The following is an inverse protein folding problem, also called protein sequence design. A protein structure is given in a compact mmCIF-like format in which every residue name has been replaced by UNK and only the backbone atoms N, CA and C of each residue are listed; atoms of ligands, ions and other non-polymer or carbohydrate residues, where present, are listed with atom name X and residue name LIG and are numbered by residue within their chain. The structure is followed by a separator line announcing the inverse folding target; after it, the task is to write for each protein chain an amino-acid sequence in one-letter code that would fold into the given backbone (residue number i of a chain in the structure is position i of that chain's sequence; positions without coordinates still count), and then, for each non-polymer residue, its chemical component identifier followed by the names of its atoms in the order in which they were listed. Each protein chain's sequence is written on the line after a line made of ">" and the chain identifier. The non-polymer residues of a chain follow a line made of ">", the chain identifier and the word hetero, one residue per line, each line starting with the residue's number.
data_IF_640469580439
#
_entry.id   IF_640469580439
#
_cell.length_a   1.000
_cell.length_b   1.000
_cell.length_c   1.000
_cell.angle_alpha   90.00
_cell.angle_beta   90.00
_cell.angle_gamma   90.00
#
_symmetry.space_group_name_H-M   'P 1'
#
loop_
_entity.id
_entity.type
_entity.pdbx_description
1 polymer ?
#
# COMPACT_ATOMS: atom_id res chain seq x y z
N UNK A 1 -8.24 21.58 -16.68
CA UNK A 1 -6.92 21.03 -16.77
C UNK A 1 -5.80 21.19 -17.41
N UNK A 2 -4.72 21.50 -16.78
CA UNK A 2 -3.77 21.54 -17.76
C UNK A 2 -2.69 20.37 -18.42
N UNK A 3 -2.19 20.75 -19.46
CA UNK A 3 -1.66 19.37 -20.23
C UNK A 3 -0.76 18.91 -19.32
N UNK A 4 -0.97 17.54 -19.09
CA UNK A 4 0.54 16.97 -18.35
C UNK A 4 1.60 17.39 -19.27
N UNK A 5 2.74 17.14 -17.77
CA UNK A 5 3.86 17.55 -18.07
C UNK A 5 4.51 16.44 -19.19
N UNK A 6 5.75 17.33 -19.93
CA UNK A 6 6.37 16.88 -21.34
C UNK A 6 6.84 15.02 -20.80
N UNK A 7 7.24 15.33 -19.59
CA UNK A 7 7.77 14.07 -18.52
C UNK A 7 7.04 12.93 -18.40
N UNK A 8 5.92 13.19 -18.34
CA UNK A 8 4.58 12.36 -17.50
C UNK A 8 4.43 11.47 -19.04
N UNK A 9 4.32 9.89 -19.07
CA UNK A 9 3.92 9.10 -20.17
C UNK A 9 2.76 8.14 -19.48
N UNK A 10 2.23 7.59 -20.34
CA UNK A 10 1.26 6.62 -20.03
C UNK A 10 1.29 5.61 -19.51
N UNK A 11 0.62 4.62 -18.83
CA UNK A 11 1.57 3.14 -18.45
C UNK A 11 1.59 2.02 -20.15
N UNK A 12 1.40 2.82 -21.06
CA UNK A 12 1.55 2.28 -22.39
C UNK A 12 3.00 2.48 -22.51
N UNK A 13 3.48 3.80 -22.22
CA UNK A 13 4.81 3.69 -22.61
C UNK A 13 5.87 2.90 -22.25
N UNK A 14 5.46 2.20 -21.04
CA UNK A 14 6.27 1.45 -19.95
C UNK A 14 7.94 0.48 -21.09
N UNK A 15 7.40 -0.30 -22.06
CA UNK A 15 8.29 -0.53 -22.90
C UNK A 15 9.19 0.25 -22.92
N UNK A 16 8.89 1.44 -23.74
CA UNK A 16 9.77 2.39 -24.29
C UNK A 16 10.52 3.01 -22.71
N UNK A 17 10.39 3.19 -21.70
CA UNK A 17 10.87 3.69 -20.64
C UNK A 17 11.72 2.94 -19.58
N UNK A 18 10.86 1.67 -19.92
CA UNK A 18 11.79 0.90 -18.72
C UNK A 18 13.88 0.32 -19.33
N UNK A 19 13.79 0.23 -20.61
CA UNK A 19 14.76 -0.01 -20.66
C UNK A 19 16.22 0.75 -20.11
N UNK A 20 15.47 2.38 -19.79
CA UNK A 20 16.51 3.30 -19.51
C UNK A 20 16.17 3.53 -18.17
N UNK A 21 15.73 3.14 -17.39
CA UNK A 21 15.71 3.42 -16.37
C UNK A 21 16.71 3.06 -15.15
N UNK A 22 17.47 3.33 -14.44
CA UNK A 22 18.22 2.97 -13.46
C UNK A 22 17.46 2.67 -12.22
N UNK A 23 16.19 3.42 -11.94
CA UNK A 23 15.53 2.89 -10.78
C UNK A 23 13.94 3.04 -10.98
N UNK A 24 13.02 2.18 -10.81
CA UNK A 24 11.57 1.80 -11.05
C UNK A 24 10.93 1.92 -9.82
N UNK A 25 10.35 2.94 -9.20
CA UNK A 25 9.31 3.29 -8.02
C UNK A 25 8.41 2.72 -8.51
N UNK A 26 7.17 1.68 -7.64
CA UNK A 26 6.08 1.48 -8.03
C UNK A 26 4.61 1.76 -6.66
N UNK A 27 4.37 2.92 -7.00
CA UNK A 27 3.02 4.01 -6.09
C UNK A 27 1.85 4.05 -6.97
N UNK A 28 1.66 2.59 -7.29
CA UNK A 28 0.21 2.06 -8.08
C UNK A 28 -1.39 2.01 -6.88
N UNK A 29 -1.98 1.90 -6.96
CA UNK A 29 -2.92 0.92 -6.09
C UNK A 29 -3.24 -0.51 -6.77
N UNK A 30 -3.71 -1.29 -5.84
CA UNK A 30 -3.62 -2.55 -6.65
C UNK A 30 -5.65 -2.40 -7.22
N UNK A 31 -5.65 -2.74 -8.54
CA UNK A 31 -6.72 -3.33 -8.91
C UNK A 31 -6.58 -4.59 -10.17
N UNK A 32 -7.47 -4.52 -10.89
CA UNK A 32 -7.18 -5.49 -11.84
C UNK A 32 -6.00 -5.14 -12.91
N UNK A 33 -6.11 -4.27 -12.99
CA UNK A 33 -5.31 -3.75 -14.41
C UNK A 33 -3.60 -3.11 -14.08
N UNK A 34 -3.37 -3.65 -12.65
CA UNK A 34 -2.06 -3.01 -11.92
C UNK A 34 -1.32 -4.38 -10.82
N UNK A 35 -2.97 -5.37 -10.58
CA UNK A 35 -1.95 -6.83 -10.29
C UNK A 35 -1.07 -7.83 -11.04
N UNK A 36 0.26 -8.30 -10.90
CA UNK A 36 0.77 -9.04 -11.62
C UNK A 36 1.56 -7.96 -12.66
N UNK A 37 1.69 -6.28 -12.66
CA UNK A 37 2.03 -5.60 -13.16
C UNK A 37 3.58 -6.18 -13.69
N UNK A 38 4.39 -5.82 -12.64
CA UNK A 38 6.10 -6.81 -12.53
C UNK A 38 6.05 -8.54 -12.62
N UNK A 39 5.67 -8.47 -14.25
CA UNK A 39 5.58 -9.56 -14.48
C UNK A 39 7.44 -10.08 -15.14
N UNK A 40 7.31 -11.54 -15.62
CA UNK A 40 8.98 -11.57 -16.44
C UNK A 40 9.06 -11.05 -17.66
N UNK A 41 8.12 -10.00 -17.91
CA UNK A 41 8.48 -9.45 -19.12
C UNK A 41 8.49 -7.90 -18.90
N UNK A 42 7.71 -7.18 -17.91
CA UNK A 42 8.55 -6.24 -17.42
C UNK A 42 9.59 -6.09 -16.40
N UNK A 43 9.91 -7.09 -16.28
CA UNK A 43 11.45 -7.55 -15.66
C UNK A 43 12.73 -7.46 -16.71
N UNK A 44 12.22 -8.12 -17.64
CA UNK A 44 13.05 -8.56 -18.81
C UNK A 44 13.56 -7.16 -19.75
N UNK A 45 12.73 -6.15 -19.54
CA UNK A 45 12.78 -4.91 -20.08
C UNK A 45 13.49 -3.59 -19.31
N UNK A 46 13.64 -3.93 -17.73
CA UNK A 46 14.32 -3.29 -16.90
C UNK A 46 15.49 -3.17 -17.19
N UNK A 47 16.09 -2.35 -17.30
CA UNK A 47 18.14 -1.98 -17.45
C UNK A 47 18.54 -3.02 -16.72
N UNK A 48 19.62 -4.00 -16.96
CA UNK A 48 20.41 -4.77 -16.14
C UNK A 48 20.98 -4.07 -14.93
N UNK A 49 20.86 -4.58 -13.87
CA UNK A 49 21.69 -4.02 -12.53
C UNK A 49 20.63 -3.13 -11.95
N UNK A 50 19.25 -2.61 -12.81
CA UNK A 50 18.54 -1.14 -12.29
C UNK A 50 17.70 -1.66 -10.59
N UNK A 51 17.19 -0.77 -10.30
CA UNK A 51 16.49 -1.17 -8.52
C UNK A 51 15.12 -0.92 -8.97
N UNK A 52 14.04 -2.02 -8.32
CA UNK A 52 13.04 -1.91 -8.64
C UNK A 52 12.84 -2.01 -7.00
N UNK A 53 11.80 -0.52 -6.50
CA UNK A 53 11.52 -0.44 -5.41
C UNK A 53 9.64 -0.60 -5.49
N UNK A 54 8.95 -1.48 -4.14
CA UNK A 54 7.20 -1.63 -4.25
C UNK A 54 7.19 -0.74 -3.09
N UNK A 55 6.70 0.18 -2.97
CA UNK A 55 5.99 0.57 -2.04
C UNK A 55 4.44 0.76 -2.15
N UNK A 56 3.74 0.20 -3.01
CA UNK A 56 2.45 -0.15 -3.64
C UNK A 56 1.22 -0.93 -2.75
N UNK A 57 1.79 -2.54 -3.19
CA UNK A 57 1.07 -3.89 -2.60
C UNK A 57 2.30 -4.94 -3.41
N UNK A 58 1.75 -5.89 -2.49
CA UNK A 58 2.50 -6.92 -2.63
C UNK A 58 2.10 -7.87 -4.59
N UNK A 59 0.60 -7.82 -4.58
CA UNK A 59 0.39 -8.89 -5.74
C UNK A 59 0.60 -7.43 -7.10
N UNK A 60 1.09 -6.73 -6.81
CA UNK A 60 1.43 -5.65 -8.44
C UNK A 60 3.13 -6.32 -8.67
N UNK A 61 3.51 -7.34 -8.08
CA UNK A 61 4.72 -8.26 -8.53
C UNK A 61 4.49 -9.16 -8.32
N UNK A 62 4.76 -10.00 -9.04
CA UNK A 62 4.56 -11.35 -9.77
C UNK A 62 5.91 -12.25 -9.02
N UNK A 63 5.60 -12.35 -7.67
CA UNK A 63 6.98 -12.49 -6.49
C UNK A 63 7.90 -13.78 -6.85
N UNK A 64 7.20 -15.09 -7.73
CA UNK A 64 7.99 -15.54 -8.56
C UNK A 64 9.29 -14.97 -10.07
N UNK A 65 8.23 -14.28 -10.47
CA UNK A 65 9.38 -13.76 -11.55
C UNK A 65 10.56 -12.63 -11.26
N UNK A 66 9.97 -12.19 -10.06
CA UNK A 66 10.94 -11.14 -9.28
C UNK A 66 11.98 -12.50 -8.86
N UNK A 67 11.98 -12.74 -7.80
CA UNK A 67 12.78 -13.92 -7.17
C UNK A 67 13.83 -14.48 -8.47
N UNK A 68 12.93 -14.89 -9.18
CA UNK A 68 14.05 -15.19 -10.71
C UNK A 68 15.20 -14.31 -11.03
N UNK A 69 14.77 -13.09 -11.02
CA UNK A 69 15.65 -11.78 -11.55
C UNK A 69 16.69 -11.60 -10.76
N UNK A 70 16.41 -11.94 -9.43
CA UNK A 70 17.46 -11.80 -7.97
C UNK A 70 18.33 -12.48 -8.19
N UNK A 71 17.56 -13.86 -8.08
CA UNK A 71 18.41 -14.68 -8.22
C UNK A 71 19.46 -15.14 -9.17
N UNK A 72 19.31 -14.41 -10.81
CA UNK A 72 20.22 -14.01 -11.65
C UNK A 72 20.52 -13.01 -11.64
N UNK A 73 20.76 -12.25 -10.71
CA UNK A 73 21.51 -11.12 -10.77
C UNK A 73 21.90 -9.87 -11.66
N UNK A 74 19.76 -10.03 -12.53
CA UNK A 74 19.70 -9.03 -13.34
C UNK A 74 19.32 -7.72 -12.73
N UNK A 75 19.05 -7.36 -11.16
CA UNK A 75 18.40 -6.77 -10.40
C UNK A 75 18.44 -6.43 -9.50
N UNK A 76 18.70 -5.10 -8.53
CA UNK A 76 18.06 -5.03 -7.14
C UNK A 76 16.61 -4.93 -6.83
N UNK A 77 16.18 -5.07 -5.44
CA UNK A 77 14.90 -4.94 -5.13
C UNK A 77 14.98 -4.70 -3.69
N UNK A 78 13.45 -3.50 -3.23
CA UNK A 78 13.60 -2.85 -2.36
C UNK A 78 11.73 -3.28 -2.12
N UNK A 79 11.41 -4.05 -1.46
CA UNK A 79 9.51 -4.27 -1.20
C UNK A 79 9.54 -3.64 0.44
N UNK A 80 8.63 -2.75 0.40
CA UNK A 80 7.76 -2.79 1.61
C UNK A 80 6.78 -3.27 1.90
N UNK A 81 5.75 -4.59 0.77
CA UNK A 81 4.84 -5.29 0.71
C UNK A 81 5.17 -6.56 0.04
N UNK A 82 4.92 -7.27 0.53
CA UNK A 82 4.68 -8.48 0.23
C UNK A 82 3.96 -9.74 -0.15
N UNK A 83 3.48 -10.79 -1.20
CA UNK A 83 2.69 -11.35 -1.30
C UNK A 83 3.07 -13.28 -1.28
N UNK A 84 2.57 -13.97 -0.01
CA UNK A 84 1.74 -13.75 0.66
C UNK A 84 2.23 -12.72 1.61
N UNK A 85 1.82 -12.14 2.79
CA UNK A 85 1.90 -11.04 4.00
C UNK A 85 1.68 -11.67 4.79
N UNK A 86 2.17 -12.16 6.35
CA UNK A 86 3.94 -11.98 5.93
C UNK A 86 4.19 -12.94 5.27
N UNK A 87 5.58 -12.38 4.56
CA UNK A 87 6.10 -13.89 3.76
C UNK A 87 6.76 -15.19 5.08
N UNK A 88 6.13 -16.10 5.03
CA UNK A 88 6.09 -17.59 5.74
C UNK A 88 7.77 -17.94 5.61
N UNK A 89 8.12 -18.55 6.84
CA UNK A 89 9.86 -19.02 7.27
C UNK A 89 9.66 -19.90 5.94
N UNK A 90 11.21 -19.85 5.42
CA UNK A 90 12.03 -20.82 4.05
C UNK A 90 11.00 -19.58 2.82
N UNK A 91 10.62 -18.70 2.50
CA UNK A 91 9.86 -18.41 1.45
C UNK A 91 11.64 -17.95 0.84
N UNK A 92 10.95 -17.99 -0.81
CA UNK A 92 12.53 -17.82 -1.50
C UNK A 92 12.71 -16.47 -1.94
N UNK A 93 12.06 -15.32 -1.31
CA UNK A 93 12.24 -14.21 -1.26
C UNK A 93 14.09 -14.02 -0.40
N UNK A 94 13.17 -14.71 0.91
CA UNK A 94 14.80 -14.29 2.07
C UNK A 94 15.69 -14.54 1.81
N UNK A 95 15.41 -15.51 0.34
CA UNK A 95 17.47 -16.12 0.40
C UNK A 95 18.04 -15.24 -1.06
N UNK A 96 16.84 -14.37 -1.60
CA UNK A 96 17.10 -13.78 -2.78
C UNK A 96 18.45 -12.90 -2.47
N UNK A 97 19.46 -12.43 -3.69
CA UNK A 97 20.56 -11.55 -3.04
C UNK A 97 19.68 -10.10 -3.53
N UNK A 98 20.60 -9.27 -3.35
CA UNK A 98 20.25 -7.91 -3.42
C UNK A 98 19.09 -7.65 -3.28
N UNK A 99 18.47 -8.52 -1.91
CA UNK A 99 16.38 -7.99 -1.86
C UNK A 99 16.64 -7.21 -0.18
N UNK A 100 16.03 -6.06 -0.33
CA UNK A 100 15.48 -5.38 1.25
C UNK A 100 14.38 -5.28 1.25
N UNK A 101 13.47 -5.91 2.29
CA UNK A 101 12.32 -6.43 2.35
C UNK A 101 12.73 -5.33 3.95
N UNK A 102 10.87 -4.66 3.96
CA UNK A 102 10.70 -3.83 5.09
C UNK A 102 9.77 -4.20 5.38
N UNK A 103 8.64 -4.53 6.83
CA UNK A 103 7.69 -4.96 7.29
C UNK A 103 6.51 -4.55 7.11
N UNK A 104 6.35 -3.96 5.68
CA UNK A 104 4.65 -2.82 5.66
C UNK A 104 4.49 -1.78 6.17
N UNK A 105 6.25 -1.07 6.48
CA UNK A 105 6.05 0.07 7.67
C UNK A 105 6.17 1.44 6.84
N UNK A 106 5.96 1.40 5.12
CA UNK A 106 6.55 2.54 4.82
C UNK A 106 5.84 3.62 4.85
N UNK A 107 4.46 3.39 5.25
CA UNK A 107 3.31 4.64 5.40
C UNK A 107 3.49 4.75 7.10
N UNK A 108 4.20 4.23 7.98
CA UNK A 108 4.05 4.37 9.60
C UNK A 108 5.12 5.09 9.54
N UNK A 109 4.75 6.78 9.63
CA UNK A 109 5.25 7.49 10.13
C UNK A 109 5.32 9.04 10.61
N UNK A 110 5.78 9.26 11.80
CA UNK A 110 5.26 10.78 12.63
C UNK A 110 4.30 11.55 11.95
N UNK A 111 4.57 11.65 10.41
CA UNK A 111 3.18 12.17 9.32
C UNK A 111 2.19 11.75 9.61
N UNK A 112 1.94 10.30 9.75
CA UNK A 112 0.60 9.36 9.24
C UNK A 112 -0.42 9.80 10.49
N UNK A 113 -0.13 10.14 11.67
CA UNK A 113 -1.31 9.89 12.57
C UNK A 113 -1.98 11.52 12.54
N UNK A 114 -1.40 12.78 12.56
CA UNK A 114 -2.00 14.01 12.58
C UNK A 114 -2.68 14.29 11.65
N UNK A 115 -2.34 13.68 9.92
CA UNK A 115 -3.09 13.25 8.28
C UNK A 115 -4.07 12.62 8.42
N UNK A 116 -4.04 10.92 8.98
CA UNK A 116 -5.21 10.45 9.37
C UNK A 116 -6.42 10.99 10.23
N UNK A 117 -5.82 11.61 11.64
CA UNK A 117 -6.41 12.03 12.19
C UNK A 117 -7.25 13.18 11.53
N UNK A 118 -6.99 14.28 10.79
CA UNK A 118 -7.61 15.60 9.83
C UNK A 118 -8.73 15.10 9.41
N UNK A 119 -8.22 13.91 8.07
CA UNK A 119 -8.76 13.55 7.44
C UNK A 119 -10.46 12.74 7.89
N UNK A 120 -10.29 11.82 8.81
CA UNK A 120 -11.03 10.90 9.83
C UNK A 120 -11.68 12.25 10.21
N UNK A 121 -11.44 13.51 10.88
CA UNK A 121 -12.31 14.47 11.90
C UNK A 121 -13.62 15.09 10.81
N UNK A 122 -12.48 15.29 9.36
CA UNK A 122 -13.78 16.30 8.29
C UNK A 122 -14.12 15.32 7.64
N UNK A 123 -14.07 14.06 7.41
CA UNK A 123 -15.12 13.03 6.71
C UNK A 123 -15.76 12.76 8.03
N UNK A 124 -15.87 12.54 8.95
CA UNK A 124 -17.11 12.65 10.05
C UNK A 124 -17.89 13.72 10.27
N UNK A 125 -17.60 15.01 10.16
CA UNK A 125 -18.16 16.45 10.21
C UNK A 125 -19.20 16.12 9.17
N UNK A 126 -18.86 15.82 7.94
CA UNK A 126 -19.06 16.22 6.32
C UNK A 126 -20.26 14.87 6.32
N UNK A 127 -20.28 14.34 6.71
CA UNK A 127 -21.37 12.61 6.98
C UNK A 127 -21.86 13.33 7.79
N UNK A 128 -21.81 13.88 9.23
CA UNK A 128 -22.82 14.34 10.20
C UNK A 128 -23.52 15.73 10.04
N UNK A 129 -23.17 16.66 8.82
CA UNK A 129 -23.55 17.69 8.05
C UNK A 129 -24.03 17.65 7.12
N UNK A 130 -24.41 16.01 6.31
CA UNK A 130 -24.75 16.16 4.83
C UNK A 130 -23.70 16.31 4.20
N UNK A 131 -22.75 16.56 3.81
CA UNK A 131 -21.96 17.42 3.30
C UNK A 131 -21.77 16.08 2.39
N UNK A 132 -20.59 16.86 1.21
CA UNK A 132 -19.85 15.79 0.64
C UNK A 132 -18.69 15.10 1.31
N UNK A 133 -18.08 13.89 1.09
CA UNK A 133 -17.26 13.28 1.62
C UNK A 133 -16.08 13.16 0.51
N UNK A 134 -14.66 13.30 0.36
CA UNK A 134 -14.22 13.29 0.08
C UNK A 134 -13.10 12.11 -0.32
N UNK A 135 -12.06 11.77 -1.12
CA UNK A 135 -11.69 10.17 -1.57
C UNK A 135 -12.63 9.34 -1.47
N UNK A 136 -13.35 9.03 -1.70
CA UNK A 136 -14.42 7.95 -1.56
C UNK A 136 -14.05 7.03 -2.63
N UNK A 137 -14.02 5.37 -1.83
CA UNK A 137 -13.25 4.32 -2.44
C UNK A 137 -14.30 3.52 -2.45
N UNK A 138 -15.06 3.77 -3.53
CA UNK A 138 -16.02 2.30 -4.45
C UNK A 138 -15.58 0.90 -3.50
N UNK A 139 -16.43 0.81 -2.27
CA UNK A 139 -16.72 -0.69 -2.69
C UNK A 139 -17.67 -1.67 -3.79
N UNK A 140 -16.99 -2.68 -3.68
CA UNK A 140 -18.29 -3.52 -4.79
C UNK A 140 -19.89 -3.47 -4.23
N UNK A 141 -20.02 -3.55 -2.69
CA UNK A 141 -21.37 -2.89 -2.33
C UNK A 141 -21.76 -1.58 -2.66
N UNK A 142 -20.85 -0.69 -3.25
CA UNK A 142 -20.97 0.59 -3.36
C UNK A 142 -21.53 1.12 -4.71
N UNK A 143 -21.29 0.58 -6.29
CA UNK A 143 -21.26 0.77 -6.76
C UNK A 143 -22.66 0.66 -7.62
N UNK A 144 -23.57 -0.18 -6.92
CA UNK A 144 -25.28 -0.61 -7.01
C UNK A 144 -25.53 0.87 -6.39
N UNK A 145 -25.51 1.56 -5.37
CA UNK A 145 -25.61 2.55 -4.69
C UNK A 145 -25.06 4.05 -5.19
N UNK A 146 -24.53 4.28 -5.78
CA UNK A 146 -23.63 5.39 -6.33
C UNK A 146 -24.94 5.88 -7.75
N UNK A 147 -24.67 4.86 -8.80
CA UNK A 147 -25.74 4.50 -9.98
C UNK A 147 -26.84 5.12 -9.69
N UNK A 148 -27.74 5.02 -8.52
CA UNK A 148 -28.98 5.00 -8.31
C UNK A 148 -29.45 6.71 -7.54
N UNK A 149 -28.45 7.62 -7.55
CA UNK A 149 -28.82 8.59 -6.94
C UNK A 149 -28.92 8.89 -5.78
N UNK A 150 -29.37 7.81 -5.33
CA UNK A 150 -29.13 7.90 -3.36
C UNK A 150 -27.83 7.96 -2.42
N UNK A 151 -27.77 9.29 -2.01
CA UNK A 151 -26.42 9.28 -0.52
C UNK A 151 -26.81 8.77 -0.01
N UNK A 152 -25.56 7.74 0.19
CA UNK A 152 -25.35 6.73 0.95
C UNK A 152 -25.45 6.93 2.97
N UNK A 153 -26.82 6.59 2.88
CA UNK A 153 -27.03 6.23 4.72
C UNK A 153 -26.71 4.54 4.67
N UNK A 154 -25.09 4.74 5.20
CA UNK A 154 -24.59 3.79 5.78
C UNK A 154 -25.84 2.87 6.56
N UNK A 155 -26.50 1.56 6.34
CA UNK A 155 -26.85 0.83 7.03
C UNK A 155 -26.04 0.27 7.40
N UNK A 156 -25.55 -0.11 8.62
CA UNK A 156 -24.71 -1.32 9.28
C UNK A 156 -25.58 -2.58 9.74
N UNK A 157 -25.97 -2.80 8.75
CA UNK A 157 -27.41 -4.93 9.18
C UNK A 157 -26.20 -5.33 8.37
N UNK A 158 -25.46 -6.22 9.18
CA UNK A 158 -25.16 -7.63 8.83
C UNK A 158 -23.69 -8.61 8.39
N UNK A 159 -22.83 -7.92 8.58
CA UNK A 159 -21.37 -8.21 8.01
C UNK A 159 -20.44 -8.44 9.32
N UNK A 160 -20.67 -8.31 10.45
CA UNK A 160 -19.71 -7.99 11.45
C UNK A 160 -19.18 -9.72 12.10
N UNK A 161 -19.53 -10.70 11.70
CA UNK A 161 -19.72 -12.17 12.09
C UNK A 161 -18.06 -12.25 11.28
N UNK A 162 -17.80 -12.36 10.03
CA UNK A 162 -16.87 -13.57 9.63
C UNK A 162 -14.80 -13.06 9.50
N UNK A 163 -14.77 -11.37 10.05
CA UNK A 163 -13.54 -10.96 9.94
C UNK A 163 -12.71 -10.54 11.27
N UNK A 164 -13.41 -10.98 12.03
CA UNK A 164 -12.47 -10.12 13.54
C UNK A 164 -12.59 -11.52 14.24
N UNK A 165 -13.04 -13.16 13.76
CA UNK A 165 -12.56 -14.26 14.53
C UNK A 165 -11.06 -14.60 14.17
N UNK A 166 -10.13 -14.04 13.63
CA UNK A 166 -9.23 -14.90 13.48
C UNK A 166 -7.55 -14.50 14.10
N UNK A 167 -7.86 -12.85 14.42
CA UNK A 167 -6.23 -12.42 14.77
C UNK A 167 -6.46 -12.12 16.05
N UNK A 168 -6.29 -13.05 16.99
CA UNK A 168 -5.62 -13.07 18.24
C UNK A 168 -4.68 -12.42 18.08
N UNK A 169 -4.48 -11.32 18.19
CA UNK A 169 -3.19 -9.98 18.82
C UNK A 169 -3.28 -10.18 20.00
N UNK A 170 -2.24 -10.39 20.65
CA UNK A 170 -2.09 -10.11 22.28
C UNK A 170 -0.26 -9.07 21.85
N UNK A 171 -1.03 -7.75 22.56
CA UNK A 171 -0.39 -6.57 22.01
C UNK A 171 -0.84 -5.40 22.91
N UNK A 172 -1.46 -6.18 23.95
CA UNK A 172 -2.02 -4.42 25.14
C UNK A 172 -0.70 -4.00 25.85
N UNK A 173 0.37 -3.18 25.03
CA UNK A 173 1.21 -2.20 26.20
C UNK A 173 0.51 -1.18 26.34
N UNK A 174 -0.17 -1.86 27.68
CA UNK A 174 -0.98 -0.45 28.39
C UNK A 174 -0.20 0.84 28.80
N UNK A 175 0.01 2.27 28.32
CA UNK A 175 0.73 3.23 28.88
C UNK A 175 0.30 3.96 30.03
N UNK A 176 0.79 3.63 31.32
CA UNK A 176 0.19 4.79 32.24
C UNK A 176 0.46 6.19 32.06
N UNK A 177 -0.90 6.42 31.70
CA UNK A 177 -1.13 7.57 32.34
C UNK A 177 -1.08 8.22 33.78
N UNK A 178 -0.84 9.33 34.32
CA UNK A 178 -0.91 9.69 35.88
C UNK A 178 0.52 10.14 36.49
N UNK A 179 0.81 11.01 37.15
CA UNK A 179 0.24 12.87 36.77
C UNK A 179 1.01 13.76 37.41
N UNK A 180 1.29 14.74 37.52
CA UNK A 180 2.41 15.50 38.03
C UNK A 180 1.87 15.81 39.83
N UNK A 181 2.88 15.71 40.77
CA UNK A 181 2.74 16.24 41.53
C UNK A 181 4.58 16.19 42.18
N UNK A 182 4.81 16.92 42.38
CA UNK A 182 6.52 17.44 42.94
C UNK A 182 7.00 17.11 44.32
N UNK A 183 8.50 16.71 44.88
CA UNK A 183 9.18 17.06 46.16
C UNK A 183 10.65 17.25 45.74
N UNK A 184 11.33 18.27 46.19
CA UNK A 184 12.71 18.04 46.45
C UNK A 184 12.83 16.88 48.09
N UNK A 185 13.98 15.97 47.87
CA UNK A 185 14.63 15.77 48.79
C UNK A 185 16.16 15.48 47.87
N UNK A 186 17.47 16.37 48.16
CA UNK A 186 18.63 15.98 48.70
C UNK A 186 18.83 14.94 47.51
#
# INVERSE_FOLDING_TARGET
>A
MGAPRADVRPVADLELILPTADVVVLAVPLDPTTRGLVDAKFRKLMKLGALLVNVSRGPVVVTDALADGLQGGALSAALDMTDPEPLPPGHRLWSCPNLLISAHVGGDTSAFAPRAKTLVSEQLTSWATGQPMRNIIPTAHAHELLDSGQTLRCRYDEYEAAQFRSHRWIGASRCPRDASSGRDVR
#
